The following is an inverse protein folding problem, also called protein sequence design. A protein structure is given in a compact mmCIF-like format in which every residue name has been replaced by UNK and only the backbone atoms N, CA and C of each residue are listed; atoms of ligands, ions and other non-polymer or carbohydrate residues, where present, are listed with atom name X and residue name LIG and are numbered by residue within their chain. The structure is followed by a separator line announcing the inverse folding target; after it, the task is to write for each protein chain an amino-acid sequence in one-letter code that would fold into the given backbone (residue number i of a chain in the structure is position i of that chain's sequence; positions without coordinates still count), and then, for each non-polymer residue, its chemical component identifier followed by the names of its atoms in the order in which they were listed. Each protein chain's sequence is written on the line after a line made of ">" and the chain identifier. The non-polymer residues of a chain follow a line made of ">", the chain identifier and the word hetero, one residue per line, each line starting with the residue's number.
data_IF_425135517595
#
_entry.id   IF_425135517595
#
_cell.length_a   1.000
_cell.length_b   1.000
_cell.length_c   1.000
_cell.angle_alpha   90.00
_cell.angle_beta   90.00
_cell.angle_gamma   90.00
#
_symmetry.space_group_name_H-M   'P 1'
#
loop_
_entity.id
_entity.type
_entity.pdbx_description
1 polymer ?
#
# COMPACT_ATOMS: atom_id res chain seq x y z
N UNK A 1 -89.66 -6.25 6.38
CA UNK A 1 -88.57 -4.82 6.01
C UNK A 1 -87.03 -5.17 5.91
N UNK A 2 -87.04 -4.89 4.43
CA UNK A 2 -85.93 -5.86 3.60
C UNK A 2 -84.82 -5.00 3.61
N UNK A 3 -84.07 -4.84 3.99
CA UNK A 3 -82.39 -4.78 3.69
C UNK A 3 -81.56 -5.22 2.89
N UNK A 4 -81.69 -4.17 1.48
CA UNK A 4 -80.24 -4.48 0.61
C UNK A 4 -78.90 -3.93 0.57
N UNK A 5 -78.38 -4.72 1.03
CA UNK A 5 -76.23 -4.35 1.08
C UNK A 5 -75.99 -4.28 -0.44
N UNK A 6 -76.01 -3.23 -1.00
CA UNK A 6 -75.30 -3.18 -2.12
C UNK A 6 -73.59 -3.23 -2.36
N UNK A 7 -73.16 -4.15 -2.50
CA UNK A 7 -71.96 -5.14 -2.36
C UNK A 7 -70.80 -4.59 -3.94
N UNK A 8 -69.88 -3.40 -3.90
CA UNK A 8 -69.25 -2.78 -4.33
C UNK A 8 -67.92 -3.61 -4.73
N UNK A 9 -67.73 -4.24 -5.86
CA UNK A 9 -66.43 -5.14 -5.73
C UNK A 9 -65.21 -3.57 -6.80
N UNK A 10 -64.18 -3.70 -5.70
CA UNK A 10 -63.36 -2.31 -6.34
C UNK A 10 -61.89 -3.60 -6.95
N UNK A 11 -62.36 -3.51 -8.29
CA UNK A 11 -61.11 -4.16 -9.12
C UNK A 11 -59.97 -3.77 -8.64
N UNK A 12 -59.35 -3.64 -8.29
CA UNK A 12 -57.40 -2.97 -8.69
C UNK A 12 -56.99 -3.91 -9.17
N UNK A 13 -56.60 -2.83 -10.76
CA UNK A 13 -55.76 -3.24 -11.39
C UNK A 13 -54.50 -2.73 -11.24
N UNK A 14 -53.55 -4.29 -10.69
CA UNK A 14 -52.16 -4.00 -10.38
C UNK A 14 -51.70 -4.15 -11.71
N UNK A 15 -51.20 -2.49 -12.24
CA UNK A 15 -49.95 -2.27 -13.41
C UNK A 15 -48.63 -3.16 -12.38
N UNK A 16 -48.10 -3.84 -13.31
CA UNK A 16 -47.01 -4.57 -13.58
C UNK A 16 -46.43 -3.73 -13.96
N UNK A 17 -45.64 -2.58 -13.81
CA UNK A 17 -44.39 -2.04 -14.47
C UNK A 17 -43.13 -3.04 -14.54
N UNK A 18 -43.04 -3.21 -15.66
CA UNK A 18 -41.89 -4.08 -15.69
C UNK A 18 -40.72 -3.55 -15.94
N UNK A 19 -40.28 -3.04 -15.41
CA UNK A 19 -38.74 -2.25 -14.95
C UNK A 19 -38.17 -2.89 -15.44
N UNK A 20 -37.61 -2.67 -17.11
CA UNK A 20 -37.08 -3.50 -17.99
C UNK A 20 -35.49 -2.52 -17.63
N UNK A 21 -35.15 -3.10 -16.27
CA UNK A 21 -33.47 -3.10 -16.05
C UNK A 21 -32.37 -3.59 -17.21
N UNK A 22 -32.33 -2.11 -17.65
CA UNK A 22 -31.50 -2.22 -18.85
C UNK A 22 -30.07 -2.31 -18.19
N UNK A 23 -29.32 -4.15 -18.43
CA UNK A 23 -28.52 -4.27 -17.79
C UNK A 23 -26.98 -3.27 -17.88
N UNK A 24 -26.12 -2.79 -17.36
CA UNK A 24 -24.96 -2.02 -17.37
C UNK A 24 -24.60 -2.29 -18.71
N UNK A 25 -24.11 -1.84 -19.30
CA UNK A 25 -23.22 -1.85 -20.42
C UNK A 25 -21.87 -2.70 -19.82
N UNK A 26 -21.60 -3.91 -20.81
CA UNK A 26 -20.75 -4.88 -20.67
C UNK A 26 -19.35 -4.48 -21.28
N UNK A 27 -18.67 -5.00 -20.56
CA UNK A 27 -16.95 -4.71 -21.26
C UNK A 27 -16.33 -5.95 -21.47
N UNK A 28 -16.34 -6.72 -22.52
CA UNK A 28 -15.64 -8.03 -23.47
C UNK A 28 -14.61 -8.14 -23.57
N UNK A 29 -13.23 -8.43 -22.80
CA UNK A 29 -11.80 -8.24 -23.29
C UNK A 29 -11.48 -9.70 -23.56
N UNK A 30 -11.52 -9.92 -25.04
CA UNK A 30 -11.63 -11.20 -25.86
C UNK A 30 -9.64 -11.26 -25.98
N UNK A 31 -9.63 -12.67 -26.04
CA UNK A 31 -8.24 -13.34 -26.29
C UNK A 31 -7.38 -13.23 -25.34
N UNK A 32 -7.25 -12.63 -24.12
CA UNK A 32 -6.14 -12.25 -23.48
C UNK A 32 -5.39 -13.69 -22.54
N UNK A 33 -4.41 -13.64 -22.48
CA UNK A 33 -3.86 -14.63 -21.79
C UNK A 33 -3.94 -13.37 -20.27
N UNK A 34 -4.79 -14.42 -19.54
CA UNK A 34 -4.80 -14.50 -17.89
C UNK A 34 -3.22 -14.34 -17.36
N UNK A 35 -2.56 -13.82 -16.38
CA UNK A 35 -1.92 -14.14 -15.46
C UNK A 35 -2.32 -13.43 -13.84
N UNK A 36 -2.32 -14.12 -13.30
CA UNK A 36 -2.07 -13.79 -11.43
C UNK A 36 -1.77 -14.78 -10.64
N UNK A 37 -1.41 -14.28 -9.53
CA UNK A 37 -0.40 -15.32 -8.75
C UNK A 37 -0.51 -15.97 -7.89
N UNK A 38 -2.09 -16.36 -8.11
CA UNK A 38 -2.70 -17.53 -7.49
C UNK A 38 -3.53 -18.74 -8.16
N UNK A 39 -3.64 -18.33 -9.79
CA UNK A 39 -4.21 -19.35 -10.47
C UNK A 39 -2.89 -19.94 -11.45
N UNK A 40 -2.96 -20.82 -12.62
CA UNK A 40 -2.09 -21.38 -13.58
C UNK A 40 -2.58 -20.08 -14.38
N UNK A 41 -1.47 -19.74 -15.84
CA UNK A 41 -1.55 -19.22 -16.86
C UNK A 41 -3.13 -19.43 -17.69
N UNK A 42 -3.61 -18.85 -17.87
CA UNK A 42 -4.56 -19.09 -18.77
C UNK A 42 -4.59 -18.46 -20.21
N UNK A 43 -4.57 -19.18 -21.25
CA UNK A 43 -4.69 -18.69 -22.61
C UNK A 43 -5.61 -18.58 -23.48
N UNK A 44 -5.82 -17.52 -24.15
CA UNK A 44 -7.31 -17.23 -25.42
C UNK A 44 -8.52 -17.03 -24.40
N UNK A 45 -8.18 -16.59 -23.04
CA UNK A 45 -9.45 -16.46 -22.68
C UNK A 45 -10.30 -15.16 -23.07
N UNK A 46 -11.85 -14.29 -22.65
CA UNK A 46 -12.37 -14.11 -22.72
C UNK A 46 -13.20 -13.43 -20.86
N UNK A 47 -12.93 -12.32 -20.66
CA UNK A 47 -13.18 -11.84 -19.45
C UNK A 47 -14.33 -10.68 -19.65
N UNK A 48 -15.70 -10.99 -19.06
CA UNK A 48 -17.03 -10.02 -19.43
C UNK A 48 -16.96 -9.57 -17.91
N UNK A 49 -17.05 -8.23 -17.33
CA UNK A 49 -17.03 -7.08 -16.90
C UNK A 49 -18.85 -6.86 -16.98
N UNK A 50 -18.74 -6.67 -15.95
CA UNK A 50 -20.80 -6.09 -16.00
C UNK A 50 -20.55 -4.69 -14.68
N UNK A 51 -20.86 -3.57 -14.59
CA UNK A 51 -20.39 -2.73 -13.72
C UNK A 51 -18.78 -3.10 -13.07
N UNK A 52 -18.53 -2.94 -11.56
CA UNK A 52 -17.23 -2.91 -11.20
C UNK A 52 -17.09 -4.62 -10.80
N UNK A 53 -17.53 -5.28 -11.17
CA UNK A 53 -17.36 -7.21 -11.09
C UNK A 53 -17.10 -7.88 -12.40
N UNK A 54 -16.19 -8.79 -12.04
CA UNK A 54 -15.77 -9.43 -13.27
C UNK A 54 -16.97 -10.63 -13.16
N UNK A 55 -18.15 -10.44 -14.21
CA UNK A 55 -19.13 -11.58 -14.54
C UNK A 55 -18.98 -13.04 -14.97
N UNK A 56 -18.22 -13.37 -15.50
CA UNK A 56 -17.69 -14.37 -16.20
C UNK A 56 -16.60 -14.66 -16.76
N UNK A 57 -15.69 -15.43 -16.89
CA UNK A 57 -14.40 -16.01 -17.70
C UNK A 57 -14.77 -16.97 -18.54
N UNK A 58 -14.30 -17.39 -19.64
CA UNK A 58 -14.74 -17.87 -20.75
C UNK A 58 -13.61 -18.11 -22.00
N UNK A 59 -13.85 -19.42 -22.38
CA UNK A 59 -13.01 -19.64 -23.66
C UNK A 59 -13.40 -18.69 -24.78
N UNK A 60 -12.45 -18.30 -25.59
CA UNK A 60 -13.03 -17.06 -26.16
C UNK A 60 -13.99 -17.47 -27.46
N UNK A 61 -14.34 -18.34 -27.88
CA UNK A 61 -15.51 -18.87 -28.75
C UNK A 61 -16.69 -19.41 -28.20
N UNK A 62 -16.79 -18.92 -26.74
CA UNK A 62 -18.69 -19.44 -26.51
C UNK A 62 -19.20 -18.08 -25.84
N UNK A 63 -17.90 -16.93 -25.76
CA UNK A 63 -19.40 -15.70 -25.01
C UNK A 63 -20.10 -14.89 -26.48
N UNK A 64 -21.65 -14.98 -25.77
CA UNK A 64 -22.46 -14.00 -26.95
C UNK A 64 -22.61 -12.77 -26.90
N UNK A 65 -21.93 -11.94 -27.97
CA UNK A 65 -21.62 -10.60 -28.20
C UNK A 65 -23.13 -9.62 -28.30
N UNK A 66 -23.17 -8.77 -27.51
CA UNK A 66 -24.20 -8.01 -27.85
C UNK A 66 -23.62 -6.17 -28.55
N UNK A 67 -23.57 -6.71 -29.78
CA UNK A 67 -22.48 -5.63 -30.80
C UNK A 67 -23.14 -4.27 -30.35
N UNK A 68 -24.65 -4.02 -29.73
CA UNK A 68 -25.00 -2.51 -29.78
C UNK A 68 -24.75 -2.32 -28.06
N UNK A 69 -24.65 -2.38 -27.30
CA UNK A 69 -24.83 -2.13 -26.26
C UNK A 69 -23.01 -2.75 -25.50
N UNK A 70 -22.41 -3.59 -26.38
CA UNK A 70 -21.05 -4.03 -25.17
C UNK A 70 -19.82 -3.42 -25.85
N UNK A 71 -19.18 -3.03 -24.54
CA UNK A 71 -17.78 -2.33 -25.30
C UNK A 71 -16.54 -4.01 -25.54
N UNK A 72 -16.13 -3.91 -27.07
CA UNK A 72 -15.45 -5.18 -26.91
C UNK A 72 -13.71 -4.94 -27.21
N UNK A 73 -12.95 -5.22 -26.00
CA UNK A 73 -11.86 -5.20 -26.29
C UNK A 73 -10.87 -6.07 -26.64
N UNK A 74 -10.14 -6.16 -27.68
CA UNK A 74 -9.50 -7.15 -28.11
C UNK A 74 -8.19 -7.00 -27.80
N UNK A 75 -7.67 -8.60 -26.62
CA UNK A 75 -6.28 -8.61 -25.89
C UNK A 75 -5.49 -9.63 -27.02
N UNK A 76 -5.69 -10.09 -28.10
CA UNK A 76 -4.89 -10.66 -28.85
C UNK A 76 -3.34 -10.24 -28.76
N UNK A 77 -2.93 -11.32 -28.22
CA UNK A 77 -1.44 -11.38 -27.64
C UNK A 77 -0.91 -10.79 -26.19
N UNK A 78 -1.96 -10.05 -25.43
CA UNK A 78 -1.46 -9.07 -24.52
C UNK A 78 -1.97 -9.98 -23.48
N UNK A 79 -1.37 -9.49 -21.95
CA UNK A 79 -1.38 -10.06 -20.99
C UNK A 79 -2.35 -9.40 -19.96
N UNK A 80 -3.23 -9.83 -19.45
CA UNK A 80 -4.17 -9.32 -18.08
C UNK A 80 -3.80 -9.91 -16.81
N UNK A 81 -3.74 -8.73 -16.18
CA UNK A 81 -3.02 -8.77 -15.03
C UNK A 81 -4.05 -8.14 -13.87
N UNK A 82 -4.26 -8.70 -12.09
CA UNK A 82 -5.13 -7.76 -11.92
C UNK A 82 -4.81 -6.26 -11.45
N UNK A 83 -5.38 -5.32 -11.00
CA UNK A 83 -4.88 -4.02 -10.90
C UNK A 83 -3.63 -4.01 -9.64
N UNK A 84 -3.09 -3.17 -9.88
CA UNK A 84 -1.77 -3.18 -8.97
C UNK A 84 -2.33 -1.86 -7.76
N UNK A 85 -1.58 -2.46 -6.15
CA UNK A 85 -1.37 -1.91 -5.37
C UNK A 85 -0.01 -0.85 -5.01
N UNK A 86 -0.27 0.24 -4.71
CA UNK A 86 1.22 1.40 -4.02
C UNK A 86 0.75 0.91 -2.42
N UNK A 87 0.54 0.22 -1.77
CA UNK A 87 0.45 -0.11 -0.37
C UNK A 87 1.03 0.80 0.90
N UNK A 88 1.89 1.79 0.17
CA UNK A 88 2.70 2.54 1.46
C UNK A 88 2.36 3.73 0.66
N UNK A 89 1.56 4.59 0.58
CA UNK A 89 1.70 6.27 0.16
C UNK A 89 1.38 7.42 1.09
N UNK A 90 1.78 8.37 0.82
CA UNK A 90 1.43 9.75 1.89
C UNK A 90 0.87 11.26 0.80
N UNK A 91 -0.27 10.91 0.72
CA UNK A 91 -1.33 12.06 -0.19
C UNK A 91 -1.21 13.28 0.31
N UNK A 92 -0.81 13.26 1.49
CA UNK A 92 -0.64 15.08 2.41
C UNK A 92 1.03 15.52 2.42
N UNK A 93 1.95 14.69 2.41
CA UNK A 93 2.98 14.79 2.74
C UNK A 93 3.41 16.30 2.11
N UNK A 94 3.80 16.38 0.99
CA UNK A 94 4.15 17.61 -0.20
C UNK A 94 3.20 18.22 -0.47
N UNK A 95 2.88 19.53 0.14
CA UNK A 95 1.56 19.81 -0.11
C UNK A 95 0.99 20.68 -1.54
N UNK A 96 2.28 20.95 -2.62
CA UNK A 96 2.58 20.77 -3.70
C UNK A 96 1.69 20.03 -4.84
N UNK A 97 1.76 18.71 -4.45
CA UNK A 97 1.03 17.30 -4.98
C UNK A 97 -0.30 17.52 -4.38
N UNK A 98 -1.13 18.08 -5.36
CA UNK A 98 -2.67 17.41 -5.29
C UNK A 98 -3.15 16.28 -4.86
N UNK A 99 -4.25 15.91 -4.74
CA UNK A 99 -4.61 14.68 -4.28
C UNK A 99 -5.16 13.50 -5.99
N UNK A 100 -5.82 15.17 -6.75
CA UNK A 100 -6.17 14.57 -7.93
C UNK A 100 -5.04 14.11 -8.72
N UNK A 101 -4.14 15.22 -9.38
CA UNK A 101 -3.02 14.63 -9.90
C UNK A 101 -2.25 13.32 -9.15
N UNK A 102 -2.38 13.17 -7.84
CA UNK A 102 -1.82 11.91 -7.19
C UNK A 102 -2.75 10.99 -7.94
N UNK A 103 -4.00 10.70 -7.78
CA UNK A 103 -4.81 9.64 -8.17
C UNK A 103 -4.59 9.40 -9.68
N UNK A 104 -4.52 10.40 -10.52
CA UNK A 104 -4.23 10.20 -12.14
C UNK A 104 -3.02 9.96 -12.22
N UNK A 105 -2.12 9.55 -12.05
CA UNK A 105 -0.43 9.23 -12.18
C UNK A 105 -0.84 7.88 -11.45
N UNK A 106 -1.41 7.40 -10.11
CA UNK A 106 -1.94 6.04 -9.84
C UNK A 106 -2.72 5.09 -10.94
N UNK A 107 -3.59 5.81 -11.30
CA UNK A 107 -4.69 5.29 -12.47
C UNK A 107 -3.73 4.90 -13.86
N UNK A 108 -3.13 5.85 -14.38
CA UNK A 108 -2.33 6.19 -15.54
C UNK A 108 -1.00 4.97 -15.46
N UNK A 109 -0.73 4.28 -14.54
CA UNK A 109 0.45 3.86 -13.86
C UNK A 109 -0.20 2.00 -13.80
N UNK A 110 -1.50 1.80 -13.61
CA UNK A 110 -1.95 0.06 -13.32
C UNK A 110 -1.98 0.16 -11.78
N UNK A 111 -1.99 1.62 -10.95
CA UNK A 111 -2.69 1.34 -9.43
C UNK A 111 -3.51 1.60 -9.19
N UNK A 112 -4.41 0.45 -8.87
CA UNK A 112 -5.96 0.90 -9.00
C UNK A 112 -6.31 0.91 -7.66
N UNK A 113 -5.30 0.28 -6.48
CA UNK A 113 -5.68 0.73 -4.82
C UNK A 113 -4.62 1.04 -4.27
N UNK A 114 -4.75 1.82 -3.43
CA UNK A 114 -3.39 2.87 -2.43
C UNK A 114 -3.62 2.85 -1.06
N UNK A 115 -2.34 2.56 -0.30
CA UNK A 115 -3.10 2.90 1.21
C UNK A 115 -1.99 3.67 1.57
N UNK A 116 -2.72 5.21 2.38
CA UNK A 116 -2.18 6.13 2.78
C UNK A 116 -1.98 5.48 4.15
N UNK A 117 -0.76 5.50 4.36
CA UNK A 117 0.24 5.32 6.11
C UNK A 117 0.60 6.24 6.69
N UNK A 118 -0.31 7.26 6.35
CA UNK A 118 0.03 8.48 7.57
C UNK A 118 -0.82 9.93 7.09
N UNK A 119 -1.91 10.49 7.62
CA UNK A 119 -2.20 11.64 7.17
C UNK A 119 -2.58 12.28 8.24
N UNK A 120 -2.99 13.37 9.09
CA UNK A 120 -4.01 13.63 9.97
C UNK A 120 -5.34 14.10 8.91
N UNK A 121 -5.91 13.83 9.36
CA UNK A 121 -7.62 13.20 8.83
C UNK A 121 -8.17 14.70 8.30
N UNK A 122 -8.47 15.59 9.07
CA UNK A 122 -8.75 16.82 8.15
C UNK A 122 -8.14 17.56 6.91
N UNK A 123 -6.79 17.16 7.02
CA UNK A 123 -5.96 17.46 5.72
C UNK A 123 -6.31 16.68 4.02
N UNK A 124 -6.67 15.08 4.87
CA UNK A 124 -6.76 13.71 3.78
C UNK A 124 -8.32 13.89 3.54
N UNK A 125 -9.22 14.84 4.43
CA UNK A 125 -10.61 14.66 4.03
C UNK A 125 -10.99 14.93 2.80
N UNK A 126 -10.54 15.80 1.88
CA UNK A 126 -11.20 16.71 0.84
C UNK A 126 -10.69 15.10 -0.17
N UNK A 127 -9.53 14.50 0.37
CA UNK A 127 -9.29 13.53 -0.95
C UNK A 127 -10.21 11.86 -0.78
N UNK A 128 -10.93 12.27 0.34
CA UNK A 128 -11.22 11.08 0.81
C UNK A 128 -12.76 11.69 0.03
N UNK A 129 -12.98 12.37 0.44
CA UNK A 129 -14.56 13.14 -0.33
C UNK A 129 -14.77 12.97 -1.71
N UNK A 130 -13.53 13.11 -2.12
CA UNK A 130 -13.03 13.50 -4.18
C UNK A 130 -13.39 11.78 -4.34
N UNK A 131 -12.88 10.82 -3.70
CA UNK A 131 -12.39 9.81 -4.14
C UNK A 131 -14.06 8.95 -4.01
N UNK A 132 -14.67 9.22 -2.88
CA UNK A 132 -16.28 8.84 -2.63
C UNK A 132 -17.19 9.51 -3.96
N UNK A 133 -17.35 10.65 -4.09
CA UNK A 133 -17.87 11.30 -4.70
C UNK A 133 -17.36 11.21 -6.43
N UNK A 134 -16.50 10.49 -6.50
CA UNK A 134 -16.04 10.49 -8.00
C UNK A 134 -15.41 8.87 -8.09
N UNK A 135 -16.02 8.21 -8.08
CA UNK A 135 -15.54 6.50 -7.75
C UNK A 135 -14.63 5.87 -9.02
N UNK A 136 -15.10 6.50 -10.33
CA UNK A 136 -14.49 6.23 -11.67
C UNK A 136 -13.22 6.97 -11.72
N UNK A 137 -12.51 8.07 -10.99
CA UNK A 137 -11.11 8.80 -11.08
C UNK A 137 -10.42 8.70 -10.23
N UNK A 138 -10.63 7.61 -9.07
CA UNK A 138 -9.58 7.48 -8.32
C UNK A 138 -9.61 6.29 -8.35
N UNK A 139 -8.31 5.67 -7.43
CA UNK A 139 -8.20 4.22 -7.10
C UNK A 139 -8.71 3.94 -5.59
N UNK A 140 -9.36 2.82 -5.78
CA UNK A 140 -9.11 2.62 -4.15
C UNK A 140 -8.59 3.17 -2.94
N UNK A 141 -9.33 3.73 -2.48
CA UNK A 141 -8.35 4.19 -1.13
C UNK A 141 -8.60 3.24 0.24
N UNK A 142 -7.45 2.76 1.20
CA UNK A 142 -7.41 2.66 2.47
C UNK A 142 -6.33 3.67 3.36
N UNK A 143 -6.88 4.11 4.16
CA UNK A 143 -6.57 5.07 4.99
C UNK A 143 -5.88 4.29 6.66
N UNK A 144 -4.88 5.27 7.38
CA UNK A 144 -4.68 4.60 8.65
C UNK A 144 -5.73 6.41 9.25
N UNK A 145 -5.54 7.01 9.15
CA UNK A 145 -5.43 8.67 9.43
C UNK A 145 -4.38 8.90 9.66
N UNK A 146 -4.22 10.06 11.04
CA UNK A 146 -2.49 9.98 11.39
C UNK A 146 -1.97 8.94 11.92
N UNK A 147 -0.62 8.77 11.90
CA UNK A 147 0.48 8.39 12.93
C UNK A 147 0.08 8.58 14.18
N UNK A 148 -0.26 6.91 14.37
CA UNK A 148 -0.07 7.47 16.11
C UNK A 148 1.04 6.76 17.03
N UNK A 149 1.82 8.09 17.15
CA UNK A 149 3.46 8.81 18.09
C UNK A 149 3.33 8.87 19.46
N UNK A 150 4.27 8.88 19.81
CA UNK A 150 4.44 9.49 21.64
C UNK A 150 4.03 10.64 21.40
N UNK A 151 3.97 11.08 22.64
CA UNK A 151 3.74 12.69 23.18
C UNK A 151 5.06 13.67 22.47
N UNK A 152 6.51 12.84 22.56
CA UNK A 152 7.20 13.68 21.87
C UNK A 152 7.10 13.32 19.95
N UNK A 153 6.58 13.31 19.45
CA UNK A 153 5.92 13.26 18.02
C UNK A 153 6.96 13.55 17.27
N UNK A 154 7.52 12.57 16.53
CA UNK A 154 8.32 13.18 14.63
C UNK A 154 8.03 14.23 14.10
N UNK A 155 6.35 13.47 13.50
CA UNK A 155 6.21 14.22 12.56
C UNK A 155 5.16 15.42 12.87
N UNK A 156 5.22 16.87 14.14
CA UNK A 156 4.26 17.28 14.28
C UNK A 156 4.24 18.45 13.26
N UNK A 157 4.77 19.14 12.50
CA UNK A 157 4.62 20.32 11.28
C UNK A 157 5.13 21.36 11.77
N UNK A 158 6.57 21.12 12.78
CA UNK A 158 7.67 22.13 12.97
C UNK A 158 8.97 22.23 12.73
N UNK A 159 9.56 21.30 12.03
CA UNK A 159 10.57 21.34 11.76
C UNK A 159 10.66 21.01 9.79
N UNK A 160 11.73 21.42 9.23
CA UNK A 160 11.65 21.06 7.80
C UNK A 160 11.76 19.63 7.09
N UNK A 161 11.50 19.47 6.56
CA UNK A 161 11.41 18.22 6.34
C UNK A 161 10.11 17.03 6.92
N UNK A 162 9.46 17.57 7.65
CA UNK A 162 8.60 16.95 8.76
C UNK A 162 7.04 17.27 9.23
N UNK A 163 6.31 17.21 7.77
CA UNK A 163 5.08 17.57 7.86
C UNK A 163 4.36 17.04 9.14
N UNK A 164 3.14 17.81 8.97
CA UNK A 164 2.18 17.79 10.19
C UNK A 164 1.48 16.46 9.78
N UNK A 165 1.77 14.74 10.09
CA UNK A 165 1.34 13.80 10.01
C UNK A 165 0.81 12.96 11.16
N UNK A 166 1.29 13.50 12.14
CA UNK A 166 1.10 12.47 13.37
C UNK A 166 0.06 12.85 14.69
N UNK A 167 -0.80 12.24 15.62
CA UNK A 167 -1.46 12.73 16.93
C UNK A 167 -0.17 11.77 18.04
N UNK A 168 -0.11 12.47 19.21
CA UNK A 168 0.29 12.17 20.29
C UNK A 168 -0.08 11.43 21.25
N UNK A 169 0.14 10.26 21.45
CA UNK A 169 -0.54 9.38 22.83
C UNK A 169 0.55 8.96 23.58
N UNK A 170 0.20 9.21 24.90
CA UNK A 170 1.23 8.49 25.81
C UNK A 170 -0.03 7.78 27.26
N UNK A 171 0.48 7.90 28.28
CA UNK A 171 -0.01 6.63 29.07
C UNK A 171 -1.04 7.65 30.20
N UNK A 172 -1.10 8.54 29.58
CA UNK A 172 -2.46 9.90 30.28
C UNK A 172 -3.40 9.66 29.63
N UNK A 173 -3.67 9.21 28.06
CA UNK A 173 -4.32 9.28 27.08
C UNK A 173 -4.59 8.06 27.13
N UNK A 174 -6.29 8.29 26.62
CA UNK A 174 -7.59 7.17 26.45
C UNK A 174 -7.18 6.74 25.11
N UNK A 175 -6.30 5.98 24.95
CA UNK A 175 -5.71 5.28 23.94
C UNK A 175 -7.34 4.42 22.75
N UNK A 176 -8.49 3.90 23.77
CA UNK A 176 -9.31 3.38 23.23
C UNK A 176 -10.35 4.67 22.68
N UNK A 177 -10.56 5.74 23.43
CA UNK A 177 -10.97 6.98 22.84
C UNK A 177 -10.58 7.51 21.51
N UNK A 178 -8.99 7.19 21.68
CA UNK A 178 -8.46 8.13 20.40
C UNK A 178 -8.86 6.52 18.96
N UNK A 179 -8.31 5.33 19.28
CA UNK A 179 -9.24 4.19 18.41
C UNK A 179 -10.40 4.59 17.95
N UNK A 180 -11.36 4.78 18.75
CA UNK A 180 -12.94 4.68 18.74
C UNK A 180 -13.15 5.67 17.51
N UNK A 181 -12.59 7.42 17.74
CA UNK A 181 -12.56 8.00 17.22
C UNK A 181 -12.07 7.97 15.56
N UNK A 182 -10.84 7.27 15.51
CA UNK A 182 -10.30 7.00 14.13
C UNK A 182 -10.88 6.18 13.18
N UNK A 183 -11.63 4.99 13.75
CA UNK A 183 -12.65 4.06 13.49
C UNK A 183 -14.00 4.67 13.30
N UNK A 184 -14.87 5.41 13.69
CA UNK A 184 -15.90 6.43 13.03
C UNK A 184 -15.65 7.03 12.24
N UNK A 185 -14.15 7.82 12.01
CA UNK A 185 -13.61 8.76 10.54
C UNK A 185 -13.64 7.88 9.71
N UNK A 186 -13.62 6.31 9.77
CA UNK A 186 -13.72 5.42 8.59
C UNK A 186 -12.07 4.70 8.17
N UNK A 187 -11.35 4.64 9.34
CA UNK A 187 -10.07 4.15 8.80
C UNK A 187 -10.03 3.08 8.69
N UNK A 188 -9.23 2.49 8.17
CA UNK A 188 -8.97 1.03 7.48
C UNK A 188 -8.17 0.43 8.15
N UNK A 189 -7.07 0.46 9.10
CA UNK A 189 -5.83 0.14 9.49
C UNK A 189 -5.09 1.19 10.79
N UNK A 190 -4.87 0.56 11.32
CA UNK A 190 -4.12 1.77 12.32
C UNK A 190 -1.95 1.38 11.74
N UNK A 191 -1.92 3.03 12.27
CA UNK A 191 -0.13 3.49 11.90
C UNK A 191 0.20 3.79 12.91
N UNK A 192 0.85 2.60 13.59
CA UNK A 192 2.32 3.24 14.85
C UNK A 192 3.63 3.96 14.02
N UNK A 193 4.06 4.82 15.10
CA UNK A 193 5.25 5.20 14.92
C UNK A 193 6.49 5.34 16.17
N UNK A 194 7.29 5.78 16.08
CA UNK A 194 8.67 5.41 16.46
C UNK A 194 8.78 5.89 18.62
N UNK A 195 8.23 7.35 18.86
CA UNK A 195 8.20 7.26 19.91
C UNK A 195 7.09 7.14 20.96
N UNK A 196 6.19 6.39 20.55
CA UNK A 196 5.60 5.71 21.45
C UNK A 196 6.38 4.44 22.47
N UNK A 197 5.58 4.97 23.90
CA UNK A 197 6.42 3.64 24.77
C UNK A 197 5.58 2.92 24.67
N UNK A 198 6.54 1.22 25.01
CA UNK A 198 6.09 0.23 25.12
C UNK A 198 4.70 0.01 25.17
N UNK A 199 4.41 0.24 27.06
CA UNK A 199 2.90 0.37 27.31
C UNK A 199 1.83 0.43 26.42
N UNK A 200 2.27 1.99 25.66
CA UNK A 200 0.91 2.28 25.11
C UNK A 200 0.82 1.51 24.10
N UNK A 201 2.17 1.17 23.24
CA UNK A 201 1.99 0.52 22.26
C UNK A 201 1.15 -1.06 22.55
N UNK A 202 1.50 -1.64 23.58
CA UNK A 202 0.96 -2.64 23.33
C UNK A 202 -0.32 -2.39 24.08
N UNK A 203 -1.13 -1.52 25.02
CA UNK A 203 -2.33 -1.38 24.51
C UNK A 203 -3.11 -1.22 23.32
N UNK A 204 -2.05 -0.30 22.95
CA UNK A 204 -2.93 0.44 21.47
C UNK A 204 -3.30 -1.32 20.23
N UNK A 205 -2.27 -2.05 20.18
CA UNK A 205 -2.47 -3.67 19.76
C UNK A 205 -3.49 -4.55 20.53
N UNK A 206 -3.84 -4.55 21.88
CA UNK A 206 -4.95 -5.22 22.74
C UNK A 206 -6.37 -4.23 22.01
N UNK A 207 -6.22 -3.41 21.98
CA UNK A 207 -7.60 -2.35 21.48
C UNK A 207 -7.86 -2.85 20.20
N UNK A 208 -7.28 -2.84 19.37
CA UNK A 208 -6.98 -2.75 17.79
C UNK A 208 -7.51 -4.23 17.57
N UNK A 209 -7.03 -5.68 18.09
CA UNK A 209 -7.48 -6.85 18.17
C UNK A 209 -8.74 -6.65 18.28
N UNK A 210 -9.39 -6.39 19.74
CA UNK A 210 -10.83 -6.59 19.80
C UNK A 210 -11.75 -5.62 19.03
N UNK A 211 -11.37 -4.93 18.23
CA UNK A 211 -11.68 -3.94 16.73
C UNK A 211 -11.62 -5.09 15.51
N UNK A 212 -10.84 -5.73 15.58
CA UNK A 212 -10.68 -6.72 14.13
C UNK A 212 -9.98 -5.70 13.02
N UNK A 213 -9.38 -4.68 13.77
CA UNK A 213 -7.92 -3.80 13.19
C UNK A 213 -6.43 -4.23 12.73
N UNK A 214 -6.12 -4.48 12.05
CA UNK A 214 -4.76 -4.66 11.62
C UNK A 214 -4.15 -3.08 12.44
N UNK A 215 -2.35 -3.50 13.06
CA UNK A 215 -1.41 -2.54 13.23
C UNK A 215 -0.67 -2.62 12.89
N UNK A 216 -0.34 -1.59 11.98
CA UNK A 216 1.34 -1.69 10.94
C UNK A 216 1.88 -0.15 11.60
N UNK A 217 2.96 -0.55 11.20
CA UNK A 217 4.16 0.57 11.17
C UNK A 217 5.42 0.52 11.43
N UNK A 218 6.05 1.62 12.03
CA UNK A 218 7.65 1.57 12.61
C UNK A 218 7.18 1.57 13.61
N UNK A 219 7.88 -0.13 14.10
CA UNK A 219 8.20 -0.36 15.60
C UNK A 219 8.31 0.59 16.67
N UNK A 220 8.07 1.18 17.75
CA UNK A 220 8.19 2.06 18.49
C UNK A 220 9.78 1.75 19.29
N UNK A 221 11.00 2.84 19.19
CA UNK A 221 12.06 2.81 19.52
C UNK A 221 12.30 1.97 20.87
N UNK A 222 11.38 2.05 21.85
CA UNK A 222 11.51 1.77 23.18
C UNK A 222 11.08 0.26 23.80
N UNK A 223 10.43 -0.80 22.50
CA UNK A 223 10.24 -2.05 22.57
C UNK A 223 10.94 -3.08 22.10
N UNK A 224 11.22 -4.30 22.16
CA UNK A 224 11.88 -5.53 21.52
C UNK A 224 10.66 -5.80 20.32
N UNK A 225 11.51 -6.27 19.55
CA UNK A 225 10.79 -6.41 18.27
C UNK A 225 10.15 -8.08 18.39
N UNK A 226 10.56 -9.26 19.34
CA UNK A 226 9.55 -9.84 19.74
C UNK A 226 8.68 -10.29 20.44
N UNK A 227 8.89 -9.00 21.28
CA UNK A 227 7.89 -9.14 22.44
C UNK A 227 6.25 -8.31 21.25
N UNK A 228 6.61 -7.39 20.48
CA UNK A 228 5.91 -6.62 19.62
C UNK A 228 5.22 -7.32 18.75
N UNK A 229 5.73 -8.50 18.33
CA UNK A 229 5.07 -9.84 17.22
C UNK A 229 3.83 -10.09 18.20
N UNK A 230 4.58 -10.90 19.58
CA UNK A 230 3.78 -12.09 20.14
C UNK A 230 2.18 -10.74 20.80
N UNK A 231 2.87 -9.48 21.33
CA UNK A 231 1.50 -9.21 21.33
C UNK A 231 0.55 -8.54 20.22
N UNK A 232 0.60 -9.32 19.03
CA UNK A 232 -0.11 -9.49 17.71
C UNK A 232 -0.12 -8.14 16.70
N UNK A 233 0.95 -7.98 16.68
CA UNK A 233 1.65 -6.94 15.39
C UNK A 233 1.30 -7.75 14.28
N UNK A 234 0.60 -6.63 13.23
CA UNK A 234 -0.37 -7.00 12.44
C UNK A 234 0.79 -6.78 10.91
N UNK A 235 1.66 -5.80 11.26
CA UNK A 235 2.82 -5.79 10.31
C UNK A 235 3.42 -4.68 10.44
N UNK A 236 4.87 -4.22 9.61
CA UNK A 236 5.85 -3.38 9.76
C UNK A 236 6.39 -2.76 8.66
N UNK A 237 6.69 -1.96 8.26
CA UNK A 237 7.07 -0.85 7.68
C UNK A 237 8.49 -0.64 7.45
N UNK A 238 9.49 -0.06 5.97
CA UNK A 238 10.57 -0.05 5.72
C UNK A 238 11.69 -0.83 6.43
N UNK A 239 11.47 -1.73 7.09
CA UNK A 239 12.00 -3.10 8.03
C UNK A 239 12.92 -2.40 9.11
N UNK A 240 12.25 -1.56 9.84
CA UNK A 240 12.13 -0.80 10.68
C UNK A 240 12.89 -1.68 11.95
N UNK A 241 13.35 -1.75 12.84
CA UNK A 241 14.36 -2.24 14.13
C UNK A 241 14.44 -4.08 13.96
N UNK A 242 14.51 -4.21 12.58
CA UNK A 242 14.97 -5.72 12.07
C UNK A 242 16.58 -5.87 12.24
N UNK A 243 17.35 -4.44 11.70
CA UNK A 243 18.60 -4.08 12.09
C UNK A 243 18.76 -4.57 13.83
N UNK A 244 18.42 -4.16 14.85
CA UNK A 244 18.69 -4.02 16.03
C UNK A 244 18.13 -5.77 16.47
N UNK A 245 16.99 -6.21 16.28
CA UNK A 245 16.52 -7.64 16.68
C UNK A 245 17.69 -8.95 15.90
N UNK A 246 18.14 -8.36 15.34
CA UNK A 246 19.18 -9.64 14.26
C UNK A 246 20.44 -9.14 14.48
N UNK A 247 20.84 -8.09 15.66
CA UNK A 247 22.36 -7.86 16.15
C UNK A 247 22.21 -8.89 17.32
N UNK A 248 23.83 -9.51 17.68
CA UNK A 248 24.40 -10.05 18.52
C UNK A 248 24.03 -9.89 19.51
N UNK A 249 24.21 -8.45 19.81
CA UNK A 249 24.25 -7.10 21.16
C UNK A 249 23.13 -6.89 21.02
N UNK A 250 21.53 -7.60 20.32
CA UNK A 250 20.24 -6.53 20.36
C UNK A 250 19.83 -5.88 21.72
N UNK A 251 20.17 -6.83 23.02
CA UNK A 251 19.34 -6.39 24.35
C UNK A 251 20.60 -5.27 24.99
N UNK A 252 22.05 -5.46 24.63
CA UNK A 252 22.93 -4.33 25.17
C UNK A 252 22.24 -2.60 24.12
N UNK A 253 22.14 -2.93 22.71
CA UNK A 253 21.59 -1.33 22.16
C UNK A 253 20.18 -1.08 22.29
N UNK A 254 19.33 -2.11 22.50
CA UNK A 254 17.84 -1.68 23.02
C UNK A 254 17.76 -1.03 24.67
N UNK A 255 18.62 -1.66 25.71
CA UNK A 255 19.03 -0.74 26.90
C UNK A 255 19.69 0.58 26.90
N UNK A 256 20.35 0.79 25.87
CA UNK A 256 20.88 2.03 25.14
C UNK A 256 19.59 2.92 24.26
N UNK A 257 19.25 2.25 23.88
CA UNK A 257 18.07 3.29 23.16
C UNK A 257 17.19 3.64 24.15
N UNK A 258 16.70 2.64 25.26
CA UNK A 258 15.74 2.82 26.50
C UNK A 258 16.37 4.32 26.89
N UNK A 259 17.86 4.40 27.05
CA UNK A 259 18.33 5.47 28.06
C UNK A 259 18.37 6.99 27.64
N UNK A 260 18.62 6.54 25.78
CA UNK A 260 18.38 8.01 25.64
C UNK A 260 16.91 8.48 25.01
N UNK A 261 16.18 7.42 25.27
CA UNK A 261 14.60 8.24 25.10
C UNK A 261 14.17 8.02 26.60
N UNK A 262 14.77 8.12 27.71
CA UNK A 262 14.64 8.82 28.79
C UNK A 262 14.74 10.15 29.27
N UNK A 263 16.00 10.07 28.38
CA UNK A 263 16.82 11.81 28.18
C UNK A 263 15.81 13.19 27.10
N UNK A 264 14.59 12.56 27.02
CA UNK A 264 13.53 13.30 26.00
C UNK A 264 13.79 14.62 25.94
N UNK A 265 13.69 15.37 27.06
CA UNK A 265 13.24 16.78 27.86
C UNK A 265 14.28 17.74 26.58
N UNK A 266 15.12 17.70 26.21
CA UNK A 266 15.75 18.31 25.23
C UNK A 266 16.19 18.61 23.98
N UNK A 267 15.43 17.82 23.57
CA UNK A 267 15.50 17.58 21.37
C UNK A 267 13.85 17.22 20.79
N UNK A 268 13.54 17.65 19.78
CA UNK A 268 12.60 17.04 18.96
C UNK A 268 12.55 15.57 18.94
N UNK A 269 11.34 15.74 18.52
CA UNK A 269 11.37 14.01 18.09
C UNK A 269 11.85 13.22 17.39
N UNK A 270 11.67 14.05 15.87
CA UNK A 270 12.35 14.22 15.19
C UNK A 270 14.17 13.91 14.94
N UNK A 271 14.72 14.77 15.91
CA UNK A 271 16.24 15.00 16.42
C UNK A 271 16.56 13.68 17.24
N UNK A 272 15.93 13.47 17.76
CA UNK A 272 16.03 12.17 19.30
C UNK A 272 16.08 10.82 18.12
N UNK A 273 15.10 10.51 17.50
CA UNK A 273 14.88 9.62 16.63
C UNK A 273 16.11 9.40 15.32
N UNK A 274 16.74 10.69 15.13
CA UNK A 274 17.40 10.25 13.90
C UNK A 274 19.19 10.47 14.65
N UNK A 275 19.46 10.85 15.96
CA UNK A 275 20.32 10.13 16.60
C UNK A 275 20.30 8.99 17.06
N UNK A 276 19.24 8.54 17.58
CA UNK A 276 18.96 7.03 17.61
C UNK A 276 19.21 5.95 16.72
N UNK A 277 18.86 6.22 15.28
CA UNK A 277 19.19 5.96 14.65
C UNK A 277 20.59 5.73 13.84
N UNK A 278 21.26 7.37 13.97
CA UNK A 278 22.73 7.13 13.46
C UNK A 278 23.80 6.54 14.07
N UNK A 279 23.03 6.54 15.48
CA UNK A 279 23.80 5.68 16.70
C UNK A 279 24.36 4.39 16.79
N UNK A 280 23.20 3.92 15.89
CA UNK A 280 22.69 2.31 16.44
C UNK A 280 22.86 1.06 15.17
N UNK A 281 21.77 1.98 13.84
CA UNK A 281 21.70 1.39 12.60
C UNK A 281 23.01 0.16 12.33
N UNK A 282 24.41 1.03 12.22
CA UNK A 282 25.35 0.44 11.50
C UNK A 282 26.18 -0.68 12.02
N UNK A 283 26.08 -0.04 13.85
CA UNK A 283 26.78 -0.71 14.80
C UNK A 283 25.70 -2.07 14.94
N UNK A 284 24.49 -1.79 14.93
CA UNK A 284 23.65 -3.35 14.66
C UNK A 284 23.83 -4.06 13.68
N UNK A 285 23.72 -3.88 12.10
CA UNK A 285 24.12 -3.93 11.00
C UNK A 285 25.60 -5.04 10.79
N UNK A 286 26.71 -4.34 11.23
CA UNK A 286 27.80 -5.06 11.28
C UNK A 286 28.06 -5.86 12.81
N UNK A 287 26.85 -6.32 13.78
CA UNK A 287 26.90 -7.33 14.54
C UNK A 287 25.79 -8.21 14.03
N UNK A 288 25.40 -8.12 12.86
CA UNK A 288 24.56 -9.33 12.07
C UNK A 288 24.92 -10.59 13.01
N UNK A 289 23.56 -11.30 13.30
CA UNK A 289 23.67 -12.52 13.95
C UNK A 289 22.71 -13.48 12.81
N UNK A 290 23.11 -13.96 11.70
CA UNK A 290 22.18 -14.55 10.96
C UNK A 290 21.50 -15.48 11.82
N UNK A 291 21.80 -16.66 12.59
CA UNK A 291 21.20 -17.44 13.09
C UNK A 291 19.40 -16.82 13.95
N UNK A 292 20.23 -15.71 14.48
CA UNK A 292 19.29 -15.00 15.27
C UNK A 292 18.21 -14.23 14.56
N UNK A 293 18.34 -13.59 13.13
CA UNK A 293 18.15 -12.87 12.65
C UNK A 293 17.03 -13.77 11.41
N UNK A 294 17.28 -15.20 11.66
CA UNK A 294 16.41 -16.20 10.68
C UNK A 294 15.74 -16.57 11.86
N UNK A 295 15.91 -17.00 12.53
CA UNK A 295 14.48 -17.19 14.06
C UNK A 295 13.32 -15.90 14.03
N UNK A 296 13.94 -14.74 14.09
CA UNK A 296 13.04 -13.61 14.47
C UNK A 296 12.04 -13.42 12.80
N UNK A 297 12.35 -13.77 11.73
CA UNK A 297 12.27 -13.73 10.30
C UNK A 297 11.17 -14.87 10.58
N UNK A 298 11.96 -16.03 10.92
CA UNK A 298 10.51 -17.12 11.17
C UNK A 298 9.19 -16.69 12.11
N UNK A 299 9.62 -16.05 12.89
CA UNK A 299 8.66 -15.90 14.26
C UNK A 299 7.62 -14.35 13.46
N UNK A 300 7.70 -13.64 12.32
CA UNK A 300 7.57 -12.72 11.71
C UNK A 300 6.39 -13.72 11.07
N UNK A 301 6.75 -14.59 10.35
CA UNK A 301 5.96 -15.21 9.01
C UNK A 301 5.17 -16.56 10.04
N UNK A 302 5.44 -17.13 10.81
CA UNK A 302 4.48 -17.84 11.89
C UNK A 302 3.07 -16.73 12.28
N UNK A 303 3.68 -15.68 12.18
CA UNK A 303 2.46 -14.86 13.02
C UNK A 303 1.78 -13.83 12.15
N UNK A 304 1.97 -14.37 10.69
CA UNK A 304 1.42 -13.29 10.07
C UNK A 304 1.74 -11.79 9.29
N UNK A 305 2.84 -11.45 10.20
CA UNK A 305 3.26 -9.90 10.46
C UNK A 305 3.71 -9.72 8.51
N UNK A 306 3.35 -8.97 8.23
CA UNK A 306 3.09 -8.73 6.99
C UNK A 306 4.35 -7.44 6.92
N UNK A 307 5.07 -7.52 5.24
CA UNK A 307 6.28 -6.42 5.54
C UNK A 307 6.10 -5.81 4.29
N UNK A 308 6.28 -4.59 4.47
CA UNK A 308 6.29 -3.36 3.62
C UNK A 308 7.50 -2.88 3.45
N UNK A 309 8.63 -3.33 2.46
CA UNK A 309 9.98 -3.45 2.85
C UNK A 309 10.24 -1.56 1.97
N UNK A 310 9.33 -1.12 1.02
CA UNK A 310 9.69 0.23 0.46
C UNK A 310 11.44 0.19 0.11
N UNK A 311 11.55 -0.77 -0.28
CA UNK A 311 13.31 -0.79 -1.33
C UNK A 311 13.13 0.24 -2.01
N UNK A 312 12.18 1.13 -2.54
CA UNK A 312 12.61 2.53 -3.52
C UNK A 312 13.20 3.51 -2.19
N UNK A 313 12.47 3.63 -1.37
CA UNK A 313 13.33 4.55 -0.49
C UNK A 313 14.22 4.25 0.46
N UNK A 314 14.51 2.92 0.74
CA UNK A 314 15.79 2.54 1.23
C UNK A 314 17.13 1.74 0.51
N UNK A 315 16.91 2.25 -0.52
CA UNK A 315 18.10 2.11 -1.68
C UNK A 315 18.09 3.45 -2.48
N UNK A 316 17.08 4.91 -1.94
CA UNK A 316 17.35 5.64 -2.77
C UNK A 316 18.69 6.66 -2.67
N UNK A 317 19.45 6.54 -1.39
CA UNK A 317 20.50 7.55 -1.43
C UNK A 317 21.92 6.69 -2.09
N UNK A 318 21.46 5.36 -2.17
CA UNK A 318 22.90 4.56 -2.73
C UNK A 318 22.46 4.19 -4.70
N UNK A 319 21.38 3.80 -4.86
CA UNK A 319 21.18 3.40 -6.36
C UNK A 319 20.43 4.83 -6.82
N UNK A 320 20.08 6.15 -6.53
CA UNK A 320 20.02 6.82 -7.00
C UNK A 320 18.97 6.94 -9.06
N UNK A 321 18.17 6.39 -8.78
CA UNK A 321 17.17 6.26 -9.71
C UNK A 321 16.42 7.42 -9.97
N UNK A 322 16.84 8.29 -9.26
CA UNK A 322 16.03 9.76 -9.70
C UNK A 322 17.13 10.91 -9.94
N UNK A 323 18.40 9.81 -10.60
CA UNK A 323 19.64 10.76 -11.43
C UNK A 323 19.27 10.18 -12.86
N UNK A 324 18.76 9.25 -13.39
CA UNK A 324 18.23 8.65 -14.10
C UNK A 324 17.58 9.60 -15.15
N UNK A 325 17.79 9.42 -16.69
CA UNK A 325 16.54 10.53 -17.22
C UNK A 325 15.11 10.22 -17.58
N UNK A 326 14.62 8.96 -17.65
CA UNK A 326 13.74 8.17 -17.45
C UNK A 326 12.91 8.71 -16.51
N UNK A 327 13.40 8.42 -15.20
CA UNK A 327 12.90 8.73 -14.27
C UNK A 327 12.54 10.20 -13.79
N UNK A 328 13.22 10.80 -14.83
CA UNK A 328 13.29 12.72 -14.07
C UNK A 328 12.12 12.93 -15.66
N UNK A 329 12.20 12.26 -16.27
CA UNK A 329 10.94 12.27 -17.36
C UNK A 329 9.85 12.59 -16.59
N UNK A 330 9.87 11.46 -15.78
CA UNK A 330 8.00 11.37 -14.86
C UNK A 330 7.50 12.64 -14.46
N UNK A 331 8.71 13.66 -13.78
CA UNK A 331 8.16 14.89 -13.67
C UNK A 331 7.32 16.14 -14.31
N UNK A 332 7.26 15.97 -15.82
CA UNK A 332 6.37 16.42 -16.21
C UNK A 332 5.09 16.34 -16.07
N UNK A 333 4.93 15.21 -15.14
CA UNK A 333 3.64 15.17 -14.81
C UNK A 333 2.84 15.66 -13.42
N UNK A 334 3.72 16.18 -12.91
CA UNK A 334 4.03 16.42 -11.48
C UNK A 334 3.72 18.47 -11.75
N UNK A 335 2.92 18.94 -10.70
CA UNK A 335 2.54 20.31 -10.78
C UNK A 335 3.77 21.12 -10.96
N UNK A 336 3.83 22.15 -11.72
CA UNK A 336 4.98 23.00 -12.45
C UNK A 336 5.91 22.91 -11.51
N UNK A 337 5.43 23.90 -10.31
CA UNK A 337 5.96 23.91 -8.42
C UNK A 337 7.22 22.81 -8.31
N UNK A 338 6.48 21.69 -8.21
CA UNK A 338 7.17 20.67 -7.94
C UNK A 338 7.98 20.11 -8.77
N UNK A 339 7.54 19.75 -10.21
CA UNK A 339 8.71 19.86 -11.41
C UNK A 339 9.65 20.57 -11.06
N UNK A 340 9.97 21.55 -11.06
CA UNK A 340 10.55 22.89 -11.04
C UNK A 340 12.09 22.29 -9.99
N UNK A 341 11.31 22.09 -8.67
CA UNK A 341 12.19 22.30 -7.62
C UNK A 341 12.60 20.39 -7.41
N UNK A 342 11.67 19.48 -7.86
CA UNK A 342 12.31 18.25 -7.69
C UNK A 342 13.74 17.86 -9.19
N UNK A 343 13.38 18.31 -10.14
CA UNK A 343 14.50 18.59 -11.32
C UNK A 343 15.52 19.32 -10.51
N UNK A 344 15.63 20.14 -10.23
CA UNK A 344 17.01 20.78 -9.68
C UNK A 344 17.72 20.16 -8.58
N UNK A 345 16.64 20.26 -7.56
CA UNK A 345 17.18 19.15 -6.34
C UNK A 345 17.85 17.73 -6.65
N UNK A 346 17.33 16.96 -7.54
CA UNK A 346 17.62 15.39 -7.93
C UNK A 346 19.20 15.21 -8.75
N UNK A 347 19.08 16.80 -9.41
CA UNK A 347 20.25 16.85 -10.17
C UNK A 347 21.60 17.23 -8.95
N UNK A 348 21.46 18.55 -7.57
CA UNK A 348 21.93 18.79 -6.84
C UNK A 348 22.46 17.30 -6.32
N UNK A 349 21.69 16.50 -5.72
CA UNK A 349 21.55 15.68 -4.70
C UNK A 349 23.03 14.25 -5.80
N UNK A 350 22.13 14.34 -6.87
CA UNK A 350 23.17 13.16 -7.82
C UNK A 350 24.71 13.60 -7.84
N UNK A 351 25.15 14.91 -7.75
CA UNK A 351 26.29 15.09 -7.57
C UNK A 351 27.23 15.00 -6.08
N UNK A 352 26.21 14.36 -5.20
CA UNK A 352 26.78 14.25 -4.11
C UNK A 352 27.89 12.76 -3.64
N UNK A 353 28.50 12.45 -3.32
CA UNK A 353 28.98 10.92 -3.09
C UNK A 353 28.08 10.00 -2.42
N UNK A 354 28.04 8.87 -3.13
CA UNK A 354 27.48 7.96 -2.45
C UNK A 354 28.38 7.75 -0.83
N UNK A 355 27.55 7.68 -0.20
CA UNK A 355 28.75 6.97 0.94
C UNK A 355 28.65 5.62 1.55
N UNK A 356 29.80 4.72 2.44
CA UNK A 356 29.65 3.61 2.32
C UNK A 356 28.24 2.63 3.23
N UNK A 357 28.27 3.81 4.11
CA UNK A 357 26.58 3.36 4.72
C UNK A 357 25.52 3.22 3.95
N UNK A 358 25.25 4.07 3.18
CA UNK A 358 24.19 3.93 2.17
C UNK A 358 24.47 3.07 1.20
N UNK A 359 25.08 2.24 0.98
CA UNK A 359 25.43 0.94 0.23
C UNK A 359 25.40 -0.25 1.05
N UNK A 360 25.83 -0.11 2.54
CA UNK A 360 25.41 -1.02 3.50
C UNK A 360 24.05 -1.24 3.81
N UNK A 361 23.46 -0.39 4.02
CA UNK A 361 22.19 0.20 4.32
C UNK A 361 21.25 -0.65 2.97
N UNK A 362 21.48 -0.48 1.46
CA UNK A 362 21.11 -1.08 0.12
C UNK A 362 21.12 -2.28 0.60
N UNK A 363 22.32 -3.04 0.65
CA UNK A 363 23.01 -4.40 0.50
C UNK A 363 22.33 -5.22 1.78
N UNK A 364 21.93 -4.41 2.89
CA UNK A 364 21.65 -5.48 4.38
C UNK A 364 19.81 -5.16 3.54
N UNK A 365 19.43 -4.35 3.29
CA UNK A 365 18.05 -4.43 2.85
C UNK A 365 17.40 -5.15 2.05
N UNK A 366 18.16 -5.10 0.68
CA UNK A 366 18.00 -6.39 -0.22
C UNK A 366 18.11 -7.41 0.18
N UNK A 367 19.15 -8.33 1.02
CA UNK A 367 19.66 -9.47 2.35
C UNK A 367 18.29 -9.65 2.83
N UNK A 368 17.43 -8.98 3.50
CA UNK A 368 16.75 -9.03 4.29
C UNK A 368 15.52 -9.11 3.69
N UNK A 369 14.71 -8.61 2.61
CA UNK A 369 13.86 -8.58 1.95
C UNK A 369 14.32 -10.16 1.22
N UNK A 370 15.16 -10.49 1.06
CA UNK A 370 15.76 -12.23 -0.02
C UNK A 370 15.24 -13.15 1.61
N UNK A 371 15.70 -12.89 2.27
CA UNK A 371 15.57 -13.85 3.41
C UNK A 371 13.79 -13.78 4.22
N UNK A 372 13.21 -12.58 3.93
CA UNK A 372 11.46 -12.71 4.25
C UNK A 372 10.75 -13.81 3.32
N UNK A 373 11.32 -13.59 1.65
CA UNK A 373 10.63 -14.42 0.71
C UNK A 373 11.41 -16.15 0.87
N UNK A 374 12.84 -16.23 1.75
CA UNK A 374 12.71 -17.65 1.71
C UNK A 374 12.18 -17.85 2.77
N UNK A 375 11.76 -17.68 3.85
CA UNK A 375 11.60 -18.21 4.82
C UNK A 375 9.58 -17.94 5.08
N UNK A 376 9.23 -17.07 3.81
CA UNK A 376 7.76 -17.20 4.06
C UNK A 376 6.80 -16.05 4.62
N UNK A 377 7.41 -14.89 4.90
CA UNK A 377 7.00 -13.86 5.01
C UNK A 377 6.35 -13.21 4.21
N UNK A 378 5.25 -12.84 4.42
CA UNK A 378 4.06 -11.86 3.41
C UNK A 378 5.11 -10.55 3.14
N UNK A 379 5.24 -10.38 2.03
CA UNK A 379 5.81 -8.90 1.92
C UNK A 379 4.23 -8.32 1.02
N UNK A 380 4.84 -7.17 1.12
CA UNK A 380 3.65 -6.38 0.50
C UNK A 380 4.49 -5.01 -0.30
N UNK A 381 4.19 -4.88 -1.85
CA UNK A 381 4.25 -3.94 -2.52
C UNK A 381 4.21 -2.30 -2.28
N UNK A 382 4.73 -1.53 -1.94
CA UNK A 382 4.76 0.17 -1.44
C UNK A 382 5.78 0.70 -1.36
N UNK A 383 5.92 1.88 -2.22
CA UNK A 383 6.84 3.15 -2.31
C UNK A 383 7.33 4.10 -1.20
N UNK A 384 6.50 4.40 0.15
CA UNK A 384 6.69 5.64 0.23
C UNK A 384 6.45 7.09 -0.49
N UNK A 385 5.87 6.61 -1.99
CA UNK A 385 5.30 8.18 -2.51
C UNK A 385 4.72 9.25 -2.06
N UNK A 386 5.57 10.61 -2.02
CA UNK A 386 6.26 10.98 -3.09
C UNK A 386 7.64 11.46 -2.15
N UNK A 387 7.85 10.62 -1.48
CA UNK A 387 9.42 11.13 -0.56
C UNK A 387 9.89 10.75 -1.57
N UNK A 388 10.97 11.53 -1.39
CA UNK A 388 12.51 10.98 -2.55
C UNK A 388 12.54 11.36 -3.75
N UNK A 389 11.74 11.90 -4.30
CA UNK A 389 11.19 12.20 -5.61
C UNK A 389 10.51 10.91 -6.09
N UNK A 390 10.06 10.22 -5.68
CA UNK A 390 9.54 9.30 -5.65
C UNK A 390 8.12 9.20 -6.56
N UNK A 391 7.94 9.46 -7.84
CA UNK A 391 6.35 10.20 -8.87
C UNK A 391 5.64 8.92 -8.44
N UNK A 392 4.43 9.37 -8.25
CA UNK A 392 3.25 8.78 -7.91
C UNK A 392 2.98 7.67 -9.12
N UNK A 393 2.56 6.40 -8.52
CA UNK A 393 2.41 4.92 -9.80
C UNK A 393 3.79 4.71 -10.29
N UNK A 394 4.58 5.76 -11.16
CA UNK A 394 5.68 4.89 -11.80
C UNK A 394 6.45 4.19 -10.59
N UNK A 395 6.68 4.83 -8.85
CA UNK A 395 7.66 4.27 -8.35
C UNK A 395 7.49 2.79 -8.08
N UNK A 396 5.76 2.39 -8.31
CA UNK A 396 5.62 1.03 -7.45
C UNK A 396 5.89 -0.29 -8.84
N UNK A 397 6.77 0.44 -10.38
CA UNK A 397 7.15 -0.26 -10.72
C UNK A 397 8.45 -0.84 -10.46
N UNK A 398 9.32 0.36 -9.84
CA UNK A 398 10.94 0.09 -9.34
C UNK A 398 10.67 -0.51 -8.27
N UNK A 399 9.76 -0.64 -7.44
CA UNK A 399 9.61 -1.46 -5.86
C UNK A 399 9.64 -2.79 -6.80
N UNK A 400 8.83 -3.02 -7.40
CA UNK A 400 8.58 -4.60 -8.19
C UNK A 400 9.87 -4.86 -8.39
N UNK A 401 10.57 -4.14 -9.50
CA UNK A 401 12.20 -4.36 -9.83
C UNK A 401 12.64 -4.89 -8.75
N UNK A 402 13.00 -3.91 -7.40
CA UNK A 402 13.84 -4.02 -6.51
C UNK A 402 14.08 -5.38 -5.74
N UNK A 403 12.15 -5.61 -5.73
CA UNK A 403 11.68 -6.92 -5.15
C UNK A 403 12.12 -8.28 -5.68
N UNK A 404 12.48 -8.09 -7.03
CA UNK A 404 13.03 -9.47 -7.90
C UNK A 404 14.33 -9.48 -7.84
N UNK A 405 15.25 -8.43 -7.75
CA UNK A 405 16.87 -8.28 -7.25
C UNK A 405 17.24 -8.21 -6.33
N UNK A 406 15.99 -8.78 -5.02
CA UNK A 406 15.99 -8.89 -3.80
C UNK A 406 16.11 -10.49 -3.49
N UNK A 407 15.50 -11.00 -4.89
CA UNK A 407 15.25 -12.46 -5.14
C UNK A 407 14.15 -13.09 -5.14
N UNK A 408 12.98 -12.16 -5.36
CA UNK A 408 11.67 -12.84 -5.87
C UNK A 408 11.80 -13.26 -6.92
N UNK A 409 10.76 -14.22 -7.49
CA UNK A 409 10.16 -14.06 -8.70
C UNK A 409 9.58 -13.26 -9.22
N UNK A 410 9.35 -12.93 -10.55
CA UNK A 410 8.43 -11.88 -11.29
C UNK A 410 6.94 -11.95 -10.78
N UNK A 411 6.54 -13.75 -10.26
CA UNK A 411 5.63 -14.33 -10.12
C UNK A 411 5.15 -13.34 -8.52
N UNK A 412 6.08 -13.65 -7.68
CA UNK A 412 6.28 -13.55 -6.08
C UNK A 412 5.94 -11.62 -6.44
N UNK A 413 6.74 -11.05 -6.99
CA UNK A 413 6.65 -9.38 -6.82
C UNK A 413 5.14 -9.17 -7.62
N UNK A 414 4.41 -9.71 -8.23
CA UNK A 414 3.16 -9.66 -8.59
C UNK A 414 2.50 -9.94 -7.63
N UNK A 415 2.44 -11.20 -6.96
CA UNK A 415 1.45 -11.23 -5.77
C UNK A 415 1.99 -9.57 -4.58
N UNK A 416 2.80 -9.59 -4.14
CA UNK A 416 3.04 -8.83 -3.33
C UNK A 416 2.30 -7.30 -3.73
N UNK A 417 1.94 -7.31 -4.64
CA UNK A 417 1.31 -5.88 -5.26
C UNK A 417 -0.44 -5.91 -5.89
N UNK A 418 -1.22 -7.41 -5.52
CA UNK A 418 -2.32 -8.27 -5.84
C UNK A 418 -2.86 -8.39 -4.55
N UNK A 419 -2.38 -10.02 -4.66
CA UNK A 419 -3.03 -10.55 -3.58
C UNK A 419 -2.78 -10.28 -2.28
N UNK A 420 -1.90 -10.34 -1.55
CA UNK A 420 -0.73 -9.96 -0.65
C UNK A 420 -1.26 -8.83 0.17
N UNK A 421 -1.70 -7.71 -0.19
CA UNK A 421 -2.01 -6.59 0.20
C UNK A 421 -3.84 -6.84 0.00
N UNK A 422 -4.41 -7.69 -0.53
CA UNK A 422 -6.06 -7.49 -0.19
C UNK A 422 -6.09 -8.82 0.91
N UNK A 423 -5.14 -9.61 1.29
CA UNK A 423 -5.06 -10.87 2.16
C UNK A 423 -4.87 -9.77 3.92
N UNK A 424 -4.06 -8.89 3.76
CA UNK A 424 -3.77 -7.90 4.56
C UNK A 424 -5.26 -6.89 5.37
N UNK A 425 -5.94 -6.84 4.56
CA UNK A 425 -7.42 -6.24 4.53
C UNK A 425 -8.99 -7.17 4.93
N UNK A 426 -8.17 -8.72 4.65
CA UNK A 426 -8.79 -9.82 4.78
C UNK A 426 -10.27 -9.54 3.22
N UNK A 427 -9.68 -9.04 2.18
CA UNK A 427 -10.46 -8.87 0.76
C UNK A 427 -10.00 -9.75 -0.75
N UNK A 428 -9.64 -10.59 0.24
CA UNK A 428 -9.02 -12.17 -0.96
C UNK A 428 -10.48 -12.31 -1.85
N UNK A 429 -11.25 -13.22 -1.22
CA UNK A 429 -12.07 -12.72 -1.86
C UNK A 429 -13.31 -11.67 -2.98
N UNK A 430 -12.36 -11.03 -2.94
CA UNK A 430 -13.32 -9.19 -3.52
C UNK A 430 -12.14 -9.09 -4.49
N UNK A 431 -10.91 -9.28 -4.36
CA UNK A 431 -9.77 -8.50 -5.98
C UNK A 431 -8.47 -9.07 -5.21
N UNK A 432 -7.89 -9.07 -6.08
CA UNK A 432 -6.35 -9.96 -5.78
C UNK A 432 -6.01 -11.12 -6.92
N UNK A 433 -7.06 -11.25 -7.47
CA UNK A 433 -6.95 -12.33 -8.87
C UNK A 433 -7.94 -12.22 -9.57
N UNK A 434 -8.11 -12.88 -10.91
CA UNK A 434 -8.94 -12.84 -12.11
C UNK A 434 -10.13 -13.73 -12.07
N UNK A 435 -10.79 -13.75 -11.14
CA UNK A 435 -11.98 -14.66 -10.81
C UNK A 435 -13.36 -14.14 -11.19
N UNK A 436 -14.71 -14.87 -11.66
CA UNK A 436 -15.87 -14.71 -11.19
C UNK A 436 -16.36 -14.01 -10.14
N UNK A 437 -16.80 -12.43 -9.79
CA UNK A 437 -17.59 -11.87 -8.39
C UNK A 437 -16.15 -10.95 -8.29
N UNK A 438 -15.28 -11.21 -8.34
CA UNK A 438 -14.39 -10.22 -8.09
C UNK A 438 -14.24 -8.68 -8.81
N UNK A 439 -13.40 -7.70 -8.44
CA UNK A 439 -13.86 -6.46 -8.45
C UNK A 439 -13.32 -6.29 -9.91
N UNK A 440 -13.58 -5.87 -10.90
CA UNK A 440 -13.14 -5.35 -12.08
C UNK A 440 -11.90 -4.37 -12.03
N UNK A 441 -11.08 -4.27 -11.39
CA UNK A 441 -9.61 -3.58 -11.01
C UNK A 441 -8.42 -4.43 -11.88
N UNK A 442 -7.75 -4.42 -13.47
CA UNK A 442 -7.54 -5.17 -13.84
C UNK A 442 -6.45 -4.24 -15.38
N UNK A 443 -5.38 -4.75 -15.64
CA UNK A 443 -4.42 -4.13 -16.76
C UNK A 443 -4.03 -5.01 -17.84
N UNK A 444 -4.23 -4.30 -18.60
CA UNK A 444 -3.54 -5.43 -20.04
C UNK A 444 -2.62 -4.59 -20.61
N UNK A 445 -1.37 -5.90 -20.60
CA UNK A 445 -0.33 -5.13 -20.68
C UNK A 445 0.14 -5.95 -22.24
N UNK A 446 1.02 -4.91 -23.10
CA UNK A 446 1.78 -5.53 -24.13
C UNK A 446 2.54 -6.89 -23.73
N UNK A 447 3.35 -6.52 -22.89
CA UNK A 447 4.74 -7.46 -22.73
C UNK A 447 4.59 -8.62 -21.12
N UNK A 448 4.40 -9.67 -21.14
CA UNK A 448 4.55 -10.46 -20.56
C UNK A 448 5.41 -10.07 -18.98
N UNK A 449 4.77 -10.12 -17.95
CA UNK A 449 4.82 -9.38 -16.65
C UNK A 449 6.31 -10.90 -16.10
N UNK A 450 5.96 -11.83 -16.68
CA UNK A 450 6.60 -13.29 -15.61
C UNK A 450 7.85 -13.25 -16.64
N UNK A 451 7.99 -12.68 -18.12
CA UNK A 451 9.35 -13.04 -18.07
C UNK A 451 10.51 -11.86 -17.98
N UNK A 452 9.53 -10.60 -17.57
CA UNK A 452 10.23 -9.34 -16.73
C UNK A 452 9.51 -8.61 -15.93
N UNK A 453 9.46 -8.36 -14.75
CA UNK A 453 8.94 -7.69 -14.02
C UNK A 453 8.42 -6.05 -14.63
N UNK A 454 9.88 -5.76 -15.30
CA UNK A 454 9.94 -4.65 -15.95
C UNK A 454 8.31 -4.49 -17.01
N UNK A 455 7.42 -5.51 -17.35
CA UNK A 455 6.75 -5.28 -18.20
C UNK A 455 5.30 -4.66 -17.63
N UNK A 456 5.42 -4.94 -16.57
CA UNK A 456 4.28 -4.31 -15.64
C UNK A 456 4.10 -2.73 -16.19
N UNK A 457 5.09 -1.84 -16.48
CA UNK A 457 5.03 -0.51 -17.09
C UNK A 457 4.63 -0.82 -18.20
N UNK A 458 4.47 -1.66 -19.50
CA UNK A 458 4.00 -1.79 -20.85
C UNK A 458 2.50 -1.90 -20.79
N UNK A 459 2.01 -0.55 -20.46
CA UNK A 459 0.47 -0.32 -20.13
C UNK A 459 -0.30 -0.34 -21.74
N UNK A 460 -1.21 -1.24 -21.87
CA UNK A 460 -1.87 -1.19 -23.36
C UNK A 460 -3.78 -0.59 -22.53
N UNK A 461 -3.93 -0.62 -21.99
CA UNK A 461 -4.92 -0.67 -20.65
C UNK A 461 -4.79 -0.54 -19.37
N UNK A 462 -5.53 0.29 -18.58
CA UNK A 462 -6.08 0.42 -17.22
C UNK A 462 -7.68 0.22 -16.88
N UNK A 463 -8.27 -1.01 -16.38
CA UNK A 463 -9.41 -0.98 -15.82
C UNK A 463 -9.69 -0.64 -14.23
N UNK A 464 -10.41 0.62 -14.03
CA UNK A 464 -10.61 0.22 -12.36
C UNK A 464 -11.96 0.70 -12.43
N UNK A 465 -12.54 -0.15 -11.67
CA UNK A 465 -14.06 -0.29 -10.69
C UNK A 465 -15.15 -0.26 -12.13
N UNK A 466 -14.15 -1.55 -13.27
CA UNK A 466 -15.01 -1.90 -14.30
C UNK A 466 -15.37 -0.41 -15.23
N UNK A 467 -14.19 0.02 -14.93
CA UNK A 467 -14.11 1.44 -16.34
C UNK A 467 -13.09 1.66 -16.86
N UNK A 468 -12.89 1.75 -17.87
CA UNK A 468 -11.32 2.66 -19.01
C UNK A 468 -11.23 3.53 -18.62
N UNK A 469 -9.45 3.19 -18.44
CA UNK A 469 -9.22 4.67 -17.67
C UNK A 469 -8.17 5.21 -18.82
#
# INVERSE_FOLDING_TARGET
>A
MRNYLFYRFLMFSVLLVNSLAFASPRIIIKHATLIDAANPVRENMTVVLQGDAIQSIEESSSVIIDAQNDTIVDATGKFLIPGLWDAHVHLTFIPELDYKTAYDLFLANGITSIRDTGAVLSKLQPAIDYANENPDKTPRLFYSGPLIDGSLRVYKGKEPGFPELSIGVDENTDSEAVVNALVEQGVSFLKTYEMLSAKTFLGLLAIAQQKNLRVTGHIPLSIDLMEAIDAGLGGMQHIRNLDLACAKNAEEILVKRQALLKNKDSLPGSALRTIIHQSQRFVAIGNLDEDRCIKVIRHLAANNVFQTPTLTINTLDSKRFYAEKEWRDTYQFLPNKLQKSWYIESINMAKETVSENDKIFEDWSMKIVGLFNKNGVKIIAGTDTPIGFLTPGYSLHKELELLVEAGLTPLQALRSATITPAEFFNLESKMGTIEPGKYADLIILHSNPLDSIKNTQDIHMVIAKGEIK
#
